data_IF_962300775489
#
_entry.id   IF_962300775489
#
_cell.length_a   1.000
_cell.length_b   1.000
_cell.length_c   1.000
_cell.angle_alpha   90.00
_cell.angle_beta   90.00
_cell.angle_gamma   90.00
#
_symmetry.space_group_name_H-M   'P 1'
#
loop_
_entity.id
_entity.type
_entity.pdbx_description
1 polymer ?
#
# COMPACT_ATOMS: atom_id res chain seq x y z
N UNK A 1 -13.94 -2.80 -4.61
CA UNK A 1 -13.30 -2.40 -4.89
C UNK A 1 -13.85 -1.20 -5.67
N UNK A 2 -13.25 0.21 -5.34
CA UNK A 2 -13.88 1.75 -5.73
C UNK A 2 -13.34 1.39 -7.60
N UNK A 3 -14.49 1.99 -8.26
CA UNK A 3 -14.67 2.37 -9.55
C UNK A 3 -14.22 4.04 -9.45
N UNK A 4 -13.83 4.51 -10.29
CA UNK A 4 -13.55 6.08 -10.66
C UNK A 4 -13.79 6.27 -12.38
N UNK A 5 -14.71 7.45 -12.61
CA UNK A 5 -14.53 8.00 -13.87
C UNK A 5 -13.15 7.92 -14.43
N UNK A 6 -13.25 8.42 -15.88
CA UNK A 6 -12.00 8.87 -16.65
C UNK A 6 -11.69 10.72 -16.10
N UNK A 7 -12.76 11.16 -15.42
CA UNK A 7 -12.43 11.93 -15.50
C UNK A 7 -11.73 12.35 -13.49
N UNK A 8 -12.19 11.20 -12.77
CA UNK A 8 -11.63 11.36 -11.51
C UNK A 8 -10.06 10.93 -11.74
N UNK A 9 -9.94 9.86 -12.33
CA UNK A 9 -8.53 9.49 -12.53
C UNK A 9 -7.48 10.35 -13.45
N UNK A 10 -8.23 11.42 -14.25
CA UNK A 10 -7.77 12.50 -15.03
C UNK A 10 -6.69 13.77 -13.93
N UNK A 11 -7.57 13.88 -13.17
CA UNK A 11 -7.87 14.91 -11.94
C UNK A 11 -6.40 14.29 -10.92
N UNK A 12 -6.59 12.82 -10.43
CA UNK A 12 -5.54 12.32 -9.37
C UNK A 12 -4.88 12.47 -9.77
N UNK A 13 -4.41 11.76 -11.24
CA UNK A 13 -2.78 11.54 -12.04
C UNK A 13 -2.66 12.77 -12.77
N UNK A 14 -3.33 14.15 -12.42
CA UNK A 14 -2.95 15.48 -13.19
C UNK A 14 -2.70 15.20 -14.52
N UNK A 15 -3.70 14.05 -15.26
CA UNK A 15 -3.38 14.27 -16.80
C UNK A 15 -4.50 14.62 -17.52
N UNK A 16 -4.32 15.07 -18.97
CA UNK A 16 -5.59 15.78 -19.50
C UNK A 16 -6.85 13.98 -20.05
N UNK A 17 -8.33 14.34 -19.58
CA UNK A 17 -8.72 13.08 -19.84
C UNK A 17 -8.56 12.53 -21.55
N UNK A 18 -8.13 13.77 -22.51
CA UNK A 18 -7.82 13.30 -23.91
C UNK A 18 -6.92 12.44 -24.33
N UNK A 19 -5.92 13.05 -23.33
CA UNK A 19 -4.27 12.25 -23.48
C UNK A 19 -4.73 10.50 -23.02
N UNK A 20 -5.30 10.51 -21.58
CA UNK A 20 -6.15 9.13 -21.17
C UNK A 20 -6.88 8.19 -22.27
N UNK A 21 -7.40 9.32 -22.87
CA UNK A 21 -8.41 8.41 -24.49
C UNK A 21 -7.82 8.05 -25.05
N UNK A 22 -6.74 9.04 -25.66
CA UNK A 22 -5.93 8.40 -26.65
C UNK A 22 -4.84 6.88 -25.92
N UNK A 23 -4.34 6.91 -24.80
CA UNK A 23 -3.60 6.08 -24.19
C UNK A 23 -4.16 4.48 -24.39
N UNK A 24 -5.76 4.76 -24.06
CA UNK A 24 -6.50 3.44 -23.74
C UNK A 24 -6.95 3.39 -25.55
N UNK A 25 -7.25 4.22 -26.44
CA UNK A 25 -7.86 3.73 -27.85
C UNK A 25 -6.99 3.57 -28.97
N UNK A 26 -5.60 4.55 -28.74
CA UNK A 26 -4.68 4.02 -29.68
C UNK A 26 -3.72 3.68 -29.35
N UNK A 27 -3.33 3.36 -28.00
CA UNK A 27 -1.85 2.61 -27.77
C UNK A 27 -1.90 1.30 -26.70
N UNK A 28 -3.70 1.29 -26.51
CA UNK A 28 -4.43 0.19 -25.73
C UNK A 28 -3.38 -0.10 -24.12
N UNK A 29 -2.84 0.93 -23.91
CA UNK A 29 -2.01 1.18 -22.61
C UNK A 29 -3.07 1.10 -20.91
N UNK A 30 -4.43 1.37 -21.71
CA UNK A 30 -5.42 0.77 -20.29
C UNK A 30 -6.90 0.68 -20.88
N UNK A 31 -7.45 -0.78 -20.04
CA UNK A 31 -8.16 -1.67 -20.44
C UNK A 31 -9.29 -1.11 -19.20
N UNK A 32 -10.15 -0.26 -19.17
CA UNK A 32 -11.23 -0.08 -18.03
C UNK A 32 -12.14 -1.29 -17.91
N UNK A 33 -13.24 -1.53 -17.18
CA UNK A 33 -13.88 -1.88 -17.15
C UNK A 33 -14.87 -1.36 -17.81
N UNK A 34 -16.01 -2.19 -17.87
CA UNK A 34 -17.59 -1.05 -18.35
C UNK A 34 -18.17 -1.21 -17.08
N UNK A 35 -19.60 -0.58 -17.18
CA UNK A 35 -20.69 -0.68 -16.12
C UNK A 35 -21.71 -1.33 -16.91
N UNK A 36 -22.48 -2.19 -16.45
CA UNK A 36 -23.99 -2.60 -17.20
C UNK A 36 -24.41 -1.48 -17.85
N UNK A 37 -24.38 0.09 -17.65
CA UNK A 37 -24.89 1.16 -18.90
C UNK A 37 -23.94 1.23 -19.50
N UNK A 38 -22.40 0.61 -19.77
CA UNK A 38 -21.60 1.08 -20.77
C UNK A 38 -20.58 2.19 -20.67
N UNK A 39 -20.20 2.51 -19.37
CA UNK A 39 -19.55 3.54 -18.71
C UNK A 39 -18.17 3.00 -18.78
N UNK A 40 -16.96 3.80 -18.64
CA UNK A 40 -15.76 3.17 -18.51
C UNK A 40 -15.68 3.52 -16.83
N UNK A 41 -15.12 2.26 -16.40
CA UNK A 41 -14.98 1.94 -15.15
C UNK A 41 -13.55 1.50 -14.91
N UNK A 42 -12.59 2.44 -14.34
CA UNK A 42 -11.53 2.33 -14.04
C UNK A 42 -11.09 2.10 -12.47
N UNK A 43 -10.14 1.35 -11.69
CA UNK A 43 -10.07 0.70 -10.96
C UNK A 43 -8.49 1.50 -10.08
N UNK A 44 -8.27 1.14 -8.48
CA UNK A 44 -6.35 1.40 -8.43
C UNK A 44 -5.39 0.71 -8.97
N UNK A 45 -5.68 -0.11 -9.56
CA UNK A 45 -4.82 -0.44 -10.38
C UNK A 45 -4.83 0.03 -11.82
N UNK A 46 -5.71 0.73 -12.54
CA UNK A 46 -5.43 1.42 -13.63
C UNK A 46 -4.43 2.85 -13.30
N UNK A 47 -5.01 3.39 -12.13
CA UNK A 47 -4.67 4.48 -11.63
C UNK A 47 -2.73 4.32 -11.48
N UNK A 48 -2.36 3.49 -10.79
CA UNK A 48 -0.85 3.02 -11.03
C UNK A 48 -0.35 2.89 -12.02
N UNK A 49 -1.23 2.40 -12.91
CA UNK A 49 -0.66 1.61 -14.89
C UNK A 49 -0.38 3.36 -15.11
N UNK A 50 -1.51 4.20 -15.04
CA UNK A 50 -1.76 5.72 -15.55
C UNK A 50 -0.44 6.41 -14.88
N UNK A 51 0.62 6.19 -13.76
CA UNK A 51 1.38 6.73 -12.84
C UNK A 51 2.74 5.93 -13.15
N UNK A 52 2.69 5.02 -13.97
CA UNK A 52 3.53 4.53 -14.07
C UNK A 52 3.69 4.90 -15.68
N UNK A 53 3.17 4.81 -16.63
CA UNK A 53 3.34 5.25 -18.07
C UNK A 53 3.33 6.78 -17.93
N UNK A 54 2.86 7.37 -16.82
CA UNK A 54 3.62 9.08 -16.95
C UNK A 54 5.84 8.98 -16.73
N UNK A 55 5.88 7.97 -16.05
CA UNK A 55 7.20 8.17 -15.75
C UNK A 55 7.85 7.08 -16.71
N UNK A 56 8.00 6.60 -17.23
CA UNK A 56 8.37 6.27 -18.77
C UNK A 56 8.38 7.47 -19.68
N UNK A 57 7.29 8.42 -19.92
CA UNK A 57 7.22 9.26 -20.92
C UNK A 57 7.83 10.33 -20.65
N UNK A 58 8.00 10.69 -19.10
CA UNK A 58 8.90 11.14 -18.69
C UNK A 58 10.44 11.22 -18.96
N UNK A 59 10.61 9.79 -18.70
CA UNK A 59 12.05 8.99 -18.98
C UNK A 59 12.43 9.30 -20.54
N UNK A 60 11.40 9.75 -21.10
CA UNK A 60 12.07 10.44 -22.57
C UNK A 60 11.18 9.12 -23.47
N UNK A 61 10.48 7.73 -23.27
CA UNK A 61 10.38 6.86 -23.85
C UNK A 61 8.87 7.24 -24.92
N UNK A 62 9.08 6.94 -26.20
CA UNK A 62 7.85 7.45 -27.04
C UNK A 62 6.50 6.34 -26.21
N UNK A 63 5.53 7.19 -26.59
CA UNK A 63 4.03 6.38 -25.91
C UNK A 63 4.01 4.89 -26.74
N UNK A 64 4.12 4.62 -27.96
CA UNK A 64 4.13 3.80 -28.60
C UNK A 64 5.08 2.64 -28.28
N UNK A 65 6.75 2.93 -27.18
CA UNK A 65 6.65 1.50 -27.06
C UNK A 65 6.48 1.17 -25.18
N UNK A 66 5.98 2.29 -24.85
CA UNK A 66 5.33 2.08 -23.23
C UNK A 66 4.90 0.74 -22.87
N UNK A 67 3.95 0.02 -23.71
CA UNK A 67 3.40 -0.84 -23.50
C UNK A 67 4.21 -2.06 -23.48
N UNK A 68 4.71 -2.45 -24.89
CA UNK A 68 5.88 -3.22 -24.15
C UNK A 68 6.82 -3.66 -22.80
N UNK A 69 7.53 -1.88 -22.89
CA UNK A 69 7.81 -2.37 -21.80
C UNK A 69 7.38 -2.12 -19.98
N UNK A 70 6.19 -1.84 -20.09
CA UNK A 70 4.68 -2.23 -19.05
C UNK A 70 5.14 -3.72 -19.02
N UNK A 71 4.93 -4.34 -20.36
CA UNK A 71 4.26 -5.83 -20.07
C UNK A 71 5.80 -6.55 -19.48
N UNK A 72 6.56 -6.03 -20.11
CA UNK A 72 7.70 -6.76 -19.97
C UNK A 72 8.53 -6.56 -18.36
N UNK A 73 8.61 -5.07 -17.84
CA UNK A 73 8.90 -5.29 -16.55
C UNK A 73 7.52 -5.42 -15.63
N UNK A 74 6.39 -5.99 -15.52
CA UNK A 74 5.39 -7.21 -15.74
C UNK A 74 5.52 -8.11 -15.21
N UNK A 75 5.95 -8.87 -16.20
CA UNK A 75 6.74 -10.27 -16.35
C UNK A 75 7.79 -10.77 -15.61
N UNK A 76 8.96 -9.83 -15.84
CA UNK A 76 10.03 -9.96 -14.80
C UNK A 76 9.81 -9.74 -13.47
N UNK A 77 8.72 -8.60 -13.38
CA UNK A 77 8.66 -8.49 -11.72
C UNK A 77 8.32 -9.43 -11.11
N UNK A 78 6.97 -10.03 -11.77
CA UNK A 78 6.26 -11.53 -11.08
C UNK A 78 7.28 -12.10 -10.89
N UNK A 79 8.10 -12.68 -11.74
CA UNK A 79 9.45 -13.92 -11.54
C UNK A 79 10.52 -13.51 -10.20
N UNK A 80 10.37 -12.24 -10.41
CA UNK A 80 11.24 -11.32 -9.61
C UNK A 80 10.63 -11.26 -7.76
N UNK A 81 8.97 -11.13 -7.61
CA UNK A 81 9.01 -11.07 -6.41
C UNK A 81 8.82 -12.59 -5.96
N UNK A 82 8.50 -13.57 -6.74
CA UNK A 82 7.65 -15.02 -6.81
C UNK A 82 9.19 -15.23 -6.22
N UNK A 83 10.65 -15.00 -6.42
CA UNK A 83 11.89 -15.51 -6.37
C UNK A 83 11.98 -14.97 -4.62
N UNK A 84 12.09 -13.53 -4.95
CA UNK A 84 11.91 -13.10 -3.08
C UNK A 84 10.71 -13.60 -2.12
N UNK A 85 10.08 -14.01 -2.44
CA UNK A 85 8.96 -14.66 -1.66
C UNK A 85 9.39 -16.16 -1.15
N UNK A 86 9.82 -17.03 -2.25
CA UNK A 86 10.66 -18.02 -2.28
C UNK A 86 12.07 -17.93 -1.09
N UNK A 87 13.14 -17.27 -1.44
CA UNK A 87 13.88 -16.46 -0.14
C UNK A 87 13.23 -16.39 0.93
N UNK A 88 12.71 -15.83 0.85
CA UNK A 88 12.02 -15.21 2.18
C UNK A 88 11.65 -16.43 2.90
N UNK A 89 10.84 -17.62 2.53
CA UNK A 89 10.26 -18.74 2.97
C UNK A 89 11.36 -19.59 3.18
N UNK A 90 12.38 -19.94 2.26
CA UNK A 90 13.29 -20.60 2.77
C UNK A 90 14.32 -20.19 4.12
N UNK A 91 14.59 -18.90 3.94
CA UNK A 91 14.97 -18.24 5.65
C UNK A 91 13.87 -18.65 6.70
N UNK A 92 13.09 -18.46 6.32
CA UNK A 92 11.38 -19.24 7.60
C UNK A 92 11.84 -20.50 7.87
N UNK A 93 11.84 -21.62 6.64
CA UNK A 93 11.92 -22.55 7.19
C UNK A 93 13.12 -23.22 8.24
N UNK A 94 14.52 -22.27 8.37
CA UNK A 94 15.64 -22.61 8.86
C UNK A 94 15.17 -21.80 10.76
N UNK A 95 13.99 -20.85 10.87
CA UNK A 95 14.43 -20.52 11.63
C UNK A 95 15.43 -18.84 12.60
N UNK A 96 15.98 -19.01 11.10
CA UNK A 96 16.74 -17.74 11.24
C UNK A 96 16.54 -16.49 11.57
N UNK A 97 16.63 -15.46 13.33
CA UNK A 97 16.23 -13.99 13.04
C UNK A 97 17.33 -13.43 12.30
N UNK A 98 18.85 -13.91 12.42
CA UNK A 98 19.59 -12.80 12.14
C UNK A 98 19.68 -12.73 10.25
N UNK A 99 19.30 -13.92 9.99
CA UNK A 99 19.35 -14.01 8.26
C UNK A 99 18.21 -13.25 8.09
N UNK A 100 16.83 -13.56 8.55
CA UNK A 100 15.66 -12.50 7.90
C UNK A 100 15.73 -11.91 8.40
N UNK A 101 16.45 -10.84 9.46
CA UNK A 101 16.57 -9.46 9.64
C UNK A 101 17.17 -8.63 8.61
N UNK A 102 18.30 -9.35 7.95
CA UNK A 102 19.44 -8.85 7.20
C UNK A 102 18.88 -8.82 5.34
N UNK A 103 17.39 -9.81 5.47
CA UNK A 103 17.08 -9.72 4.27
C UNK A 103 16.27 -8.92 4.10
N UNK A 104 15.57 -8.56 5.19
CA UNK A 104 13.92 -7.23 5.33
C UNK A 104 15.49 -6.22 4.99
N UNK A 105 16.12 -6.17 6.14
CA UNK A 105 16.69 -4.84 5.50
C UNK A 105 17.04 -4.68 4.24
N UNK A 106 17.64 -5.71 3.97
CA UNK A 106 18.45 -5.53 2.17
C UNK A 106 17.04 -5.33 0.93
N UNK A 107 15.93 -6.12 1.10
CA UNK A 107 15.24 -5.83 0.38
C UNK A 107 14.08 -4.11 0.87
N UNK A 108 14.56 -3.76 1.71
CA UNK A 108 13.73 -2.60 1.87
C UNK A 108 14.57 -1.79 1.59
N UNK A 109 16.08 -1.76 1.14
CA UNK A 109 16.93 -0.75 0.38
C UNK A 109 16.69 -0.84 -1.32
N UNK A 110 16.28 -2.27 -1.98
CA UNK A 110 16.10 -2.30 -2.82
C UNK A 110 14.88 -2.58 -3.75
N UNK A 111 13.91 -2.25 -2.91
CA UNK A 111 12.51 -2.77 -3.69
C UNK A 111 11.20 -1.26 -2.83
N UNK A 112 10.53 -0.52 -3.62
CA UNK A 112 9.70 0.35 -2.97
C UNK A 112 8.98 -0.15 -1.91
N UNK A 113 8.37 0.20 -0.99
CA UNK A 113 8.04 -0.44 0.41
C UNK A 113 6.61 -0.78 -0.02
N UNK A 114 5.44 -0.37 -0.90
CA UNK A 114 4.09 -0.52 -1.65
C UNK A 114 4.54 -2.21 -1.85
N UNK A 115 5.72 -2.09 -2.67
CA UNK A 115 5.78 -3.67 -3.27
C UNK A 115 6.00 -4.62 -2.53
N UNK A 116 6.87 -4.22 -1.08
CA UNK A 116 7.26 -5.57 -0.66
C UNK A 116 6.05 -5.61 0.35
N UNK A 117 5.56 -4.71 0.71
CA UNK A 117 3.92 -5.15 1.24
C UNK A 117 2.84 -6.15 0.69
N UNK A 118 2.99 -5.64 -0.19
CA UNK A 118 1.81 -6.36 -1.59
C UNK A 118 2.12 -7.51 -2.35
N UNK A 119 3.08 -7.55 -2.87
CA UNK A 119 3.95 -8.44 -3.16
C UNK A 119 4.97 -9.85 -2.70
N UNK A 120 5.55 -9.34 -1.19
CA UNK A 120 5.80 -10.06 -0.38
C UNK A 120 5.58 -10.43 1.15
N UNK A 121 5.83 -9.52 1.51
CA UNK A 121 5.41 -9.68 3.28
C UNK A 121 3.63 -9.85 3.29
N UNK A 122 2.81 -9.67 2.20
CA UNK A 122 1.53 -9.76 2.83
C UNK A 122 1.28 -11.23 2.21
N UNK A 123 1.84 -12.18 0.79
CA UNK A 123 1.46 -12.72 0.41
C UNK A 123 2.48 -14.20 1.42
N UNK A 124 4.00 -13.72 1.49
CA UNK A 124 4.84 -15.12 2.55
C UNK A 124 3.86 -14.92 4.24
N UNK A 125 3.15 -14.03 4.42
CA UNK A 125 2.01 -14.03 5.94
C UNK A 125 1.31 -15.07 5.77
N UNK A 126 0.39 -14.80 4.59
CA UNK A 126 -0.91 -15.71 4.48
C UNK A 126 -0.50 -16.79 3.82
N UNK A 127 1.02 -17.37 3.67
CA UNK A 127 0.81 -18.72 3.14
C UNK A 127 1.48 -19.68 4.62
N UNK A 128 2.45 -18.78 4.91
CA UNK A 128 2.51 -19.26 6.51
C UNK A 128 1.35 -20.05 7.62
N UNK A 129 0.25 -18.56 7.15
CA UNK A 129 -0.86 -18.93 7.95
C UNK A 129 -2.06 -19.87 7.93
N UNK A 130 -1.55 -20.42 6.12
CA UNK A 130 -2.75 -21.32 6.28
C UNK A 130 -1.88 -22.96 6.41
N UNK A 131 -1.26 -23.17 6.83
CA UNK A 131 -0.14 -24.47 7.20
C UNK A 131 0.01 -24.53 8.84
N UNK A 132 0.00 -25.91 9.03
CA UNK A 132 0.08 -26.68 10.84
C UNK A 132 0.76 -25.54 11.94
N UNK A 133 0.37 -25.83 12.88
CA UNK A 133 1.21 -24.92 14.04
C UNK A 133 2.61 -24.56 14.27
N UNK A 134 3.40 -25.67 13.46
CA UNK A 134 4.89 -24.53 13.43
C UNK A 134 4.77 -23.43 11.97
N UNK A 135 3.80 -23.39 10.93
CA UNK A 135 4.03 -22.41 10.40
C UNK A 135 3.19 -20.77 10.81
N UNK A 136 2.47 -21.28 12.21
CA UNK A 136 1.92 -20.58 12.93
C UNK A 136 2.97 -19.72 13.82
N UNK A 137 3.66 -20.34 14.76
CA UNK A 137 5.10 -20.29 15.39
C UNK A 137 6.18 -19.19 13.86
N UNK A 138 6.30 -19.20 13.05
CA UNK A 138 7.08 -19.35 11.72
C UNK A 138 6.66 -17.81 11.49
N UNK A 139 5.46 -17.41 11.30
CA UNK A 139 4.73 -16.46 11.07
C UNK A 139 4.60 -15.10 12.36
N UNK A 140 4.24 -15.79 13.43
CA UNK A 140 4.92 -15.33 14.77
C UNK A 140 5.62 -14.67 15.46
N UNK A 141 7.05 -15.15 14.47
CA UNK A 141 8.47 -14.78 14.20
C UNK A 141 8.75 -13.93 13.31
N UNK A 142 8.61 -13.86 12.00
CA UNK A 142 8.28 -13.43 11.09
C UNK A 142 7.66 -11.67 11.70
N UNK A 143 6.56 -11.77 12.19
CA UNK A 143 5.60 -10.47 11.78
C UNK A 143 6.31 -9.78 13.37
N UNK A 144 6.97 -10.61 14.27
CA UNK A 144 8.04 -9.88 14.90
C UNK A 144 9.20 -8.83 14.70
N UNK A 145 9.69 -9.76 13.94
CA UNK A 145 10.47 -8.72 12.79
C UNK A 145 10.83 -7.83 11.86
N UNK A 146 9.30 -8.10 11.64
CA UNK A 146 9.36 -6.92 10.79
C UNK A 146 8.23 -5.63 11.86
N UNK A 147 7.90 -5.86 12.93
CA UNK A 147 7.39 -4.89 13.68
C UNK A 147 8.46 -4.20 14.47
N UNK A 148 10.01 -4.95 14.06
CA UNK A 148 11.13 -4.57 15.07
C UNK A 148 11.95 -3.68 13.87
N UNK A 149 11.82 -3.88 12.49
CA UNK A 149 12.23 -3.33 11.43
C UNK A 149 11.72 -2.26 11.06
N UNK A 150 10.33 -2.10 10.97
CA UNK A 150 9.60 -0.86 11.01
C UNK A 150 9.86 0.57 12.15
N UNK A 151 9.34 -0.53 13.31
CA UNK A 151 9.83 0.91 14.39
C UNK A 151 10.89 1.06 14.34
N UNK A 152 12.16 0.89 13.98
CA UNK A 152 13.36 1.39 13.65
C UNK A 152 13.45 2.81 12.59
N UNK A 153 12.73 1.94 11.09
CA UNK A 153 12.65 2.84 10.09
C UNK A 153 11.95 4.29 10.08
N UNK A 154 10.79 4.34 11.24
CA UNK A 154 9.97 5.09 11.55
C UNK A 154 10.56 6.03 12.54
N UNK A 155 11.79 5.34 13.57
CA UNK A 155 12.11 6.27 14.51
C UNK A 155 13.74 6.79 13.32
N UNK A 156 14.08 6.52 12.63
CA UNK A 156 14.81 7.21 11.88
C UNK A 156 14.46 8.31 10.76
N UNK A 157 13.45 7.66 9.93
CA UNK A 157 12.50 8.56 9.38
C UNK A 157 12.21 10.76 10.20
N UNK A 158 12.26 10.06 11.43
CA UNK A 158 12.07 11.29 12.09
C UNK A 158 12.82 12.17 12.55
N UNK A 159 14.66 11.90 11.99
CA UNK A 159 15.68 12.70 11.87
C UNK A 159 15.37 13.49 11.06
N UNK A 160 14.48 13.57 10.25
CA UNK A 160 14.07 14.81 8.57
C UNK A 160 13.07 15.26 9.45
N UNK A 161 12.75 16.28 8.27
CA UNK A 161 11.42 17.57 8.41
C UNK A 161 10.25 16.56 7.81
N UNK A 162 9.44 16.54 8.85
CA UNK A 162 8.13 15.97 8.37
C UNK A 162 7.06 16.54 9.41
N UNK A 163 5.79 15.76 9.07
CA UNK A 163 4.62 16.49 9.74
C UNK A 163 4.11 15.16 10.94
N UNK A 164 3.56 15.76 12.31
CA UNK A 164 3.25 14.48 12.76
C UNK A 164 1.46 13.47 12.70
N UNK A 165 1.42 12.78 12.76
CA UNK A 165 0.40 11.63 12.50
C UNK A 165 0.51 10.72 13.65
N UNK A 166 -0.91 10.62 13.80
CA UNK A 166 -1.31 9.26 14.56
C UNK A 166 -2.08 8.17 13.66
N UNK A 167 -1.58 7.03 13.18
CA UNK A 167 -2.06 6.05 12.67
C UNK A 167 -3.22 5.05 13.83
N UNK A 168 -4.27 4.86 13.40
CA UNK A 168 -5.22 3.95 14.17
C UNK A 168 -5.99 2.66 13.65
N UNK A 169 -5.40 1.44 14.13
CA UNK A 169 -6.38 -0.01 12.96
C UNK A 169 -7.56 0.43 13.52
N UNK A 170 -8.88 0.24 12.88
CA UNK A 170 -10.43 0.11 12.94
C UNK A 170 -10.91 -0.88 12.64
N UNK A 171 -11.04 -1.47 13.62
CA UNK A 171 -11.91 -3.15 13.51
C UNK A 171 -11.54 -3.99 12.65
N UNK A 172 -9.86 -4.01 13.19
CA UNK A 172 -8.81 -4.94 12.79
C UNK A 172 -8.18 -5.73 13.36
N UNK A 173 -7.64 -6.59 12.93
CA UNK A 173 -7.55 -7.73 13.66
C UNK A 173 -5.69 -8.17 13.09
N UNK A 174 -5.35 -7.56 11.95
CA UNK A 174 -3.80 -7.64 11.55
C UNK A 174 -3.11 -6.63 11.89
N UNK A 175 -2.96 -6.96 13.29
CA UNK A 175 -1.69 -5.21 14.26
C UNK A 175 -0.46 -5.51 13.14
N UNK A 176 -0.02 -6.88 12.58
CA UNK A 176 1.46 -6.48 11.80
C UNK A 176 1.20 -5.90 10.69
N UNK A 177 -0.06 -5.95 9.64
CA UNK A 177 -0.32 -4.96 8.95
C UNK A 177 -0.46 -3.49 8.96
N UNK A 178 -0.91 -3.20 10.50
CA UNK A 178 -1.15 -1.86 10.89
C UNK A 178 0.13 -1.29 10.70
N UNK A 179 1.46 -1.53 11.00
CA UNK A 179 2.78 -1.29 11.38
C UNK A 179 3.63 -1.14 9.70
N UNK A 180 2.86 -2.31 8.86
CA UNK A 180 3.26 -1.92 7.41
C UNK A 180 3.25 -1.28 6.72
N UNK A 181 1.09 -0.60 7.25
CA UNK A 181 0.59 0.88 6.75
C UNK A 181 1.46 1.49 7.15
N UNK A 182 2.00 2.13 8.47
CA UNK A 182 2.77 2.91 9.15
C UNK A 182 3.49 3.11 8.05
N UNK A 183 4.40 2.35 8.11
CA UNK A 183 5.74 1.93 6.92
C UNK A 183 5.40 3.03 5.76
N UNK A 184 4.39 2.13 4.91
CA UNK A 184 3.87 2.69 3.81
C UNK A 184 3.59 4.13 3.76
N UNK A 185 3.04 4.71 5.01
CA UNK A 185 2.33 6.43 5.16
C UNK A 185 3.56 6.97 5.33
N UNK A 186 4.80 6.76 6.38
CA UNK A 186 6.24 7.57 6.62
C UNK A 186 6.89 7.86 4.88
N UNK A 187 6.58 7.23 3.98
CA UNK A 187 7.01 7.35 2.85
C UNK A 187 6.36 8.85 2.27
N UNK A 188 5.37 9.38 2.97
CA UNK A 188 4.71 10.25 2.20
C UNK A 188 5.39 11.47 2.68
N UNK A 189 6.24 11.81 3.70
CA UNK A 189 6.47 12.77 4.83
C UNK A 189 6.28 13.30 6.31
N UNK A 190 5.16 11.72 6.58
CA UNK A 190 4.82 11.71 7.89
C UNK A 190 5.79 11.02 8.50
N UNK A 191 5.86 11.65 10.37
CA UNK A 191 6.55 10.76 11.35
C UNK A 191 4.91 10.26 11.98
N UNK A 192 4.45 9.42 11.40
CA UNK A 192 3.95 8.02 12.22
C UNK A 192 4.09 7.86 13.69
N UNK A 193 3.01 7.87 14.72
CA UNK A 193 2.86 7.21 15.68
C UNK A 193 1.98 5.94 15.43
N UNK A 194 1.96 5.11 15.78
CA UNK A 194 1.22 4.02 15.49
C UNK A 194 0.65 3.39 17.20
N UNK A 195 -1.06 3.60 16.99
CA UNK A 195 -1.85 3.15 18.31
C UNK A 195 -1.32 1.54 18.32
N UNK A 196 -1.18 1.04 19.42
CA UNK A 196 -0.84 -0.51 19.46
C UNK A 196 -1.99 -1.06 19.67
N UNK A 197 -3.16 -1.08 19.97
CA UNK A 197 -4.31 -1.52 20.04
C UNK A 197 -4.74 -1.18 18.79
N UNK A 198 -5.56 -1.60 17.81
CA UNK A 198 -6.90 -1.55 16.85
C UNK A 198 -8.23 -1.17 17.90
N UNK A 199 -9.26 0.01 17.47
CA UNK A 199 -9.93 0.27 18.49
C UNK A 199 -11.29 -0.16 17.59
N UNK A 200 -12.07 -0.77 18.45
CA UNK A 200 -13.74 -0.70 17.67
C UNK A 200 -14.19 0.78 17.11
N UNK A 201 -13.87 1.72 17.36
CA UNK A 201 -14.42 3.06 17.09
C UNK A 201 -13.09 4.11 17.22
N UNK A 202 -12.63 4.83 16.45
CA UNK A 202 -11.78 5.75 16.57
C UNK A 202 -12.85 6.99 17.63
N UNK A 203 -11.59 7.51 18.17
CA UNK A 203 -12.28 8.81 19.05
C UNK A 203 -11.53 10.32 18.94
N UNK A 204 -11.57 10.62 17.85
CA UNK A 204 -10.20 11.61 17.76
C UNK A 204 -10.41 13.20 18.41
N UNK A 205 -11.49 13.34 19.20
CA UNK A 205 -11.83 14.17 20.34
C UNK A 205 -10.96 13.67 21.57
N UNK A 206 -9.81 12.85 21.72
CA UNK A 206 -8.96 12.46 22.76
C UNK A 206 -7.61 12.98 22.21
N UNK A 207 -7.22 13.13 20.86
CA UNK A 207 -5.92 13.77 19.88
C UNK A 207 -6.46 14.63 19.72
N UNK A 208 -6.69 15.85 20.27
CA UNK A 208 -6.87 17.62 19.87
C UNK A 208 -5.83 18.00 19.19
N UNK A 209 -5.93 18.43 18.06
CA UNK A 209 -5.34 18.79 17.24
C UNK A 209 -3.90 17.85 16.63
N UNK A 210 -4.42 16.67 16.43
CA UNK A 210 -3.14 15.88 15.92
C UNK A 210 -3.93 15.50 14.47
N UNK A 211 -2.76 15.36 13.39
CA UNK A 211 -3.61 14.50 12.45
C UNK A 211 -3.42 12.89 12.48
N UNK A 212 -5.05 12.29 12.27
CA UNK A 212 -5.44 11.06 12.39
C UNK A 212 -5.41 10.46 10.92
N UNK A 213 -4.76 8.81 10.97
CA UNK A 213 -5.23 8.22 10.32
C UNK A 213 -6.12 7.22 10.39
N UNK A 214 -6.88 6.32 9.63
CA UNK A 214 -7.77 4.78 10.49
C UNK A 214 -7.59 4.10 9.25
N UNK A 215 -7.45 3.07 9.93
CA UNK A 215 -7.08 1.97 8.68
C UNK A 215 -8.23 1.02 9.08
N UNK A 216 -8.54 0.35 8.20
CA UNK A 216 -9.57 -1.18 8.60
C UNK A 216 -9.21 -2.15 7.75
N UNK A 217 -8.41 -2.13 7.12
CA UNK A 217 -7.40 -3.06 6.39
C UNK A 217 -8.45 -3.45 5.01
N UNK A 218 -9.90 -3.29 5.02
CA UNK A 218 -10.27 -3.52 3.39
C UNK A 218 -11.21 -1.98 3.50
N UNK A 219 -12.31 -1.80 1.88
CA UNK A 219 -12.97 -0.23 2.06
C UNK A 219 -13.82 -0.17 3.39
N UNK A 220 -13.52 0.70 3.29
CA UNK A 220 -14.57 1.38 4.64
C UNK A 220 -16.14 0.93 4.41
N UNK A 221 -16.57 0.80 5.40
CA UNK A 221 -18.00 0.70 5.36
C UNK A 221 -18.73 1.32 5.54
N UNK A 222 -20.04 1.72 4.86
CA UNK A 222 -21.09 3.20 4.90
C UNK A 222 -21.32 3.36 6.20
N UNK A 223 -20.89 2.97 7.38
CA UNK A 223 -21.25 3.41 8.54
C UNK A 223 -19.71 4.13 9.21
N UNK A 224 -18.51 3.43 8.77
CA UNK A 224 -17.20 4.08 8.91
C UNK A 224 -16.88 5.18 8.02
N UNK A 225 -17.65 5.34 6.56
CA UNK A 225 -17.77 6.52 5.65
C UNK A 225 -18.00 7.91 6.29
N UNK A 226 -19.49 7.72 7.22
CA UNK A 226 -20.91 8.43 7.46
C UNK A 226 -19.84 8.86 8.83
N UNK A 227 -18.85 8.58 9.91
CA UNK A 227 -18.18 8.72 10.95
C UNK A 227 -17.60 9.57 10.31
N UNK A 228 -16.37 9.17 9.39
CA UNK A 228 -15.48 9.90 8.95
C UNK A 228 -15.58 11.52 8.43
N UNK A 229 -17.37 11.38 7.49
CA UNK A 229 -17.51 12.63 7.56
C UNK A 229 -17.50 13.21 8.64
N UNK A 230 -18.66 12.71 9.81
CA UNK A 230 -19.08 13.38 10.45
C UNK A 230 -18.13 14.12 11.41
N UNK A 231 -16.86 13.45 11.61
CA UNK A 231 -15.93 14.03 12.39
C UNK A 231 -15.05 15.08 11.72
N UNK A 232 -14.51 14.78 10.31
CA UNK A 232 -14.33 16.10 9.46
C UNK A 232 -15.38 17.24 9.52
N UNK A 233 -16.28 16.86 9.17
CA UNK A 233 -17.49 18.31 9.79
C UNK A 233 -17.49 19.03 11.16
N UNK A 234 -16.82 18.26 12.25
CA UNK A 234 -16.16 18.73 13.61
C UNK A 234 -15.09 19.88 13.97
N UNK A 235 -14.57 19.68 12.72
CA UNK A 235 -12.88 20.05 12.65
C UNK A 235 -12.08 19.15 13.04
N UNK A 236 -12.25 17.80 12.91
CA UNK A 236 -10.86 17.08 13.41
C UNK A 236 -10.19 16.32 12.09
N UNK A 237 -8.99 16.75 12.30
CA UNK A 237 -7.67 16.48 11.24
C UNK A 237 -8.11 14.48 10.79
N UNK A 238 -8.74 14.12 10.78
CA UNK A 238 -8.93 12.26 11.09
C UNK A 238 -9.24 11.94 8.92
N UNK A 239 -8.45 11.22 8.42
CA UNK A 239 -8.67 10.53 7.17
C UNK A 239 -8.62 9.32 6.78
N UNK A 240 -9.21 8.49 6.23
CA UNK A 240 -9.09 7.16 5.69
C UNK A 240 -7.60 7.20 5.29
N UNK A 241 -6.61 6.06 5.28
CA UNK A 241 -5.55 5.88 5.13
C UNK A 241 -5.44 4.67 3.99
N UNK A 242 -5.87 4.89 2.90
CA UNK A 242 -6.12 3.73 1.61
C UNK A 242 -4.87 3.35 1.33
N UNK A 243 -4.37 2.19 1.34
CA UNK A 243 -3.14 1.81 0.85
C UNK A 243 -2.66 1.82 -0.55
#
# INVERSE_FOLDING_TARGET
MAFYSIGDVAERCGINPVTLRAWQRRYGLLKPQRSEGGHRQFDEEDIQRVEEIKRWIKSGVPVGKVKALLEESRTMTHDDWTYLQEEMMSVLRYASTSKLRAKIVAAGREHPVDALIDHVYGPVRQRLSLDHNTARIMCSMFDGILIEYVAATLTERRRKSGKEALLIGWEIDDRVRLWLEAWRLSQSGWHVSVLAEPLESPRPELFPGQTLFVWTGLTPTRRQQELLQHWNEQGYAITFHQP
#
